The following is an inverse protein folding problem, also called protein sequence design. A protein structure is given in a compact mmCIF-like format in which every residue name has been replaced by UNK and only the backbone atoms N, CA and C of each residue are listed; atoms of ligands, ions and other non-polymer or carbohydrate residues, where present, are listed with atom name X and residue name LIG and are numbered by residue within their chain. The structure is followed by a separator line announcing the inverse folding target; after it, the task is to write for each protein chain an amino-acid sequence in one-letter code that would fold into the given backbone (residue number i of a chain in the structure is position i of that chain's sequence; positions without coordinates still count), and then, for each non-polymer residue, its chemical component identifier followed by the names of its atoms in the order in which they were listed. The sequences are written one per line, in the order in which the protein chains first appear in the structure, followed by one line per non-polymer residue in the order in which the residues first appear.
data_IF_273990961545
#
_entry.id   IF_273990961545
#
_cell.length_a   1.000
_cell.length_b   1.000
_cell.length_c   1.000
_cell.angle_alpha   90.00
_cell.angle_beta   90.00
_cell.angle_gamma   90.00
#
_symmetry.space_group_name_H-M   'P 1'
#
loop_
_entity.id
_entity.type
_entity.pdbx_description
1 polymer ?
#
# COMPACT_ATOMS: atom_id res chain seq x y z
N UNK A 1 16.37 -15.68 74.81
CA UNK A 1 15.17 -15.10 73.72
C UNK A 1 15.07 -16.09 72.57
N UNK A 2 14.37 -15.89 71.90
CA UNK A 2 14.12 -16.59 70.90
C UNK A 2 13.93 -15.02 69.71
N UNK A 3 14.78 -15.41 68.24
CA UNK A 3 15.20 -14.27 67.29
C UNK A 3 14.21 -14.74 66.55
N UNK A 4 13.27 -13.48 66.13
CA UNK A 4 12.44 -14.56 64.76
C UNK A 4 13.23 -14.26 63.26
N UNK A 5 13.02 -15.09 62.70
CA UNK A 5 14.21 -15.19 61.79
C UNK A 5 13.19 -14.90 60.53
N UNK A 6 13.52 -13.17 59.93
CA UNK A 6 12.99 -12.58 58.81
C UNK A 6 13.27 -13.19 57.50
N UNK A 7 11.91 -13.56 57.28
CA UNK A 7 11.65 -14.43 55.80
C UNK A 7 11.32 -13.14 54.69
N UNK A 8 12.44 -13.36 53.74
CA UNK A 8 12.30 -11.62 52.76
C UNK A 8 11.39 -12.76 51.89
N UNK A 9 10.52 -12.63 51.47
CA UNK A 9 9.75 -13.34 50.45
C UNK A 9 9.88 -12.51 49.30
N UNK A 10 10.81 -12.92 48.39
CA UNK A 10 10.95 -12.00 47.05
C UNK A 10 10.49 -12.29 46.09
N UNK A 11 9.50 -11.57 45.96
CA UNK A 11 8.28 -11.87 44.97
C UNK A 11 8.35 -11.88 43.58
N UNK A 12 8.61 -13.07 43.03
CA UNK A 12 9.22 -13.07 41.58
C UNK A 12 8.56 -12.58 40.58
N UNK A 13 8.30 -11.44 40.58
CA UNK A 13 7.33 -10.61 39.07
C UNK A 13 7.62 -11.27 38.31
N UNK A 14 7.65 -12.32 37.61
CA UNK A 14 7.51 -12.87 36.27
C UNK A 14 6.79 -11.38 34.89
N UNK A 15 7.60 -10.86 35.00
CA UNK A 15 7.57 -9.92 33.68
C UNK A 15 6.94 -10.57 32.68
N UNK A 16 6.11 -11.28 32.17
CA UNK A 16 5.69 -12.05 30.89
C UNK A 16 5.70 -11.04 29.77
N UNK A 17 6.53 -10.89 29.64
CA UNK A 17 7.13 -10.26 28.06
C UNK A 17 6.09 -10.57 26.96
N UNK A 18 4.54 -10.19 26.32
CA UNK A 18 3.69 -10.58 25.56
C UNK A 18 4.95 -10.03 24.01
N UNK A 19 4.86 -11.39 23.53
CA UNK A 19 6.04 -11.00 22.32
C UNK A 19 4.76 -10.76 21.54
N UNK A 20 5.73 -9.73 20.18
CA UNK A 20 4.39 -9.31 19.34
C UNK A 20 4.44 -10.24 18.53
N UNK A 21 3.21 -10.19 17.82
CA UNK A 21 2.52 -10.94 16.93
C UNK A 21 3.08 -11.15 15.71
N UNK A 22 3.36 -11.69 14.62
CA UNK A 22 3.60 -11.77 12.95
C UNK A 22 2.88 -10.66 12.29
N UNK A 23 0.78 -10.29 12.70
CA UNK A 23 0.15 -9.40 12.18
C UNK A 23 0.37 -8.38 12.87
N UNK A 24 0.79 -7.80 13.89
CA UNK A 24 1.24 -6.45 14.38
C UNK A 24 2.50 -6.16 13.88
N UNK A 25 3.21 -6.80 13.75
CA UNK A 25 5.09 -6.82 13.10
C UNK A 25 4.70 -6.08 11.39
N UNK A 26 3.97 -6.96 10.73
CA UNK A 26 3.38 -7.09 9.46
C UNK A 26 2.52 -5.40 9.09
N UNK A 27 1.71 -5.32 10.21
CA UNK A 27 0.76 -4.18 10.25
C UNK A 27 2.12 -2.52 10.32
N UNK A 28 2.66 -2.99 11.27
CA UNK A 28 3.22 -1.62 11.54
C UNK A 28 4.83 -1.52 10.28
N UNK A 29 5.09 -2.61 9.55
CA UNK A 29 5.80 -2.38 8.58
C UNK A 29 5.14 -2.00 7.53
N UNK A 30 4.11 -2.05 7.37
CA UNK A 30 3.01 -1.15 6.52
C UNK A 30 3.00 -0.16 7.30
N UNK A 31 2.70 0.13 8.02
CA UNK A 31 2.34 1.61 8.64
C UNK A 31 3.56 2.69 8.87
N UNK A 32 4.70 2.16 8.45
CA UNK A 32 5.78 2.89 8.37
C UNK A 32 6.10 3.23 7.38
N UNK A 33 5.39 2.94 6.06
CA UNK A 33 5.75 2.94 4.60
C UNK A 33 5.13 4.13 3.58
N UNK A 34 3.52 4.90 4.28
CA UNK A 34 2.30 5.84 3.87
C UNK A 34 2.00 6.77 4.64
N UNK A 35 2.08 6.10 6.14
CA UNK A 35 0.92 6.54 7.18
C UNK A 35 -0.61 6.48 6.34
N UNK A 36 -0.91 7.71 6.21
CA UNK A 36 -2.47 7.72 6.03
C UNK A 36 -2.64 7.83 5.13
N UNK A 37 -1.64 9.38 4.38
CA UNK A 37 -1.45 9.76 3.00
C UNK A 37 -0.19 9.99 2.37
N UNK A 38 -0.49 9.67 0.96
CA UNK A 38 1.10 9.60 0.85
C UNK A 38 1.13 10.38 -0.32
N UNK A 39 2.52 10.99 -0.64
CA UNK A 39 3.16 11.28 -2.04
C UNK A 39 4.31 10.84 -2.26
N UNK A 40 5.09 10.95 -3.48
CA UNK A 40 6.29 10.34 -3.77
C UNK A 40 6.83 10.52 -5.52
N UNK A 41 7.89 10.92 -5.67
CA UNK A 41 8.62 10.96 -6.72
C UNK A 41 9.56 9.92 -7.03
N UNK A 42 9.18 9.70 -7.83
CA UNK A 42 9.98 7.78 -7.88
C UNK A 42 10.92 7.87 -9.63
N UNK A 43 11.86 7.10 -9.75
CA UNK A 43 12.53 6.63 -10.80
C UNK A 43 12.55 5.07 -10.50
N UNK A 44 12.17 4.62 -11.81
CA UNK A 44 11.73 2.73 -12.13
C UNK A 44 12.56 2.92 -13.37
N UNK A 45 13.99 1.88 -13.25
CA UNK A 45 15.15 1.21 -14.15
C UNK A 45 14.58 -0.20 -14.37
N UNK A 46 13.79 -0.90 -15.43
CA UNK A 46 13.70 -2.25 -15.72
C UNK A 46 15.29 -2.35 -16.76
N UNK A 47 15.58 -3.34 -16.21
CA UNK A 47 17.20 -3.47 -16.88
C UNK A 47 17.26 -5.00 -17.22
N UNK A 48 17.78 -5.50 -18.58
CA UNK A 48 17.63 -6.50 -19.17
C UNK A 48 18.96 -7.06 -19.94
N UNK A 49 19.62 -8.21 -20.16
CA UNK A 49 21.02 -8.37 -20.49
C UNK A 49 21.37 -7.32 -21.67
N UNK A 50 20.33 -6.73 -22.34
CA UNK A 50 20.81 -6.35 -23.77
C UNK A 50 19.68 -4.87 -24.31
N UNK A 51 19.15 -4.22 -22.56
CA UNK A 51 18.75 -2.86 -22.73
C UNK A 51 18.31 -2.63 -21.22
N UNK A 52 18.49 -1.14 -21.14
CA UNK A 52 17.85 -0.70 -19.74
C UNK A 52 16.65 0.34 -20.11
N UNK A 53 15.41 0.44 -19.81
CA UNK A 53 14.63 1.27 -19.60
C UNK A 53 14.15 1.83 -18.63
N UNK A 54 14.52 3.54 -18.36
CA UNK A 54 13.90 4.40 -17.66
C UNK A 54 13.19 4.95 -17.31
N UNK A 55 12.01 5.13 -16.38
CA UNK A 55 10.63 6.29 -16.33
C UNK A 55 10.76 6.86 -15.50
N UNK A 56 9.97 7.76 -15.06
CA UNK A 56 9.75 8.71 -13.66
C UNK A 56 8.28 8.87 -13.41
N UNK A 57 7.80 8.71 -12.25
CA UNK A 57 6.40 8.59 -12.02
C UNK A 57 6.77 8.99 -10.52
N UNK A 58 5.30 9.87 -10.55
CA UNK A 58 4.61 10.38 -9.14
C UNK A 58 3.37 9.53 -8.71
N UNK A 59 3.53 9.34 -7.57
CA UNK A 59 2.70 8.62 -6.70
C UNK A 59 2.13 9.17 -5.56
N UNK A 60 0.47 9.14 -5.65
CA UNK A 60 -0.37 9.50 -4.24
C UNK A 60 -0.95 8.11 -3.91
N UNK A 61 -1.39 8.25 -2.84
CA UNK A 61 -2.07 7.26 -2.09
C UNK A 61 -2.71 7.96 -0.83
N UNK A 62 -4.44 7.64 -1.02
CA UNK A 62 -5.11 7.68 0.72
C UNK A 62 -5.30 6.39 1.21
N UNK A 63 -4.82 5.71 2.00
CA UNK A 63 -4.64 4.41 2.48
C UNK A 63 -5.13 3.15 1.57
N UNK A 64 -5.48 2.02 1.95
CA UNK A 64 -5.77 0.70 1.80
C UNK A 64 -6.50 1.21 0.42
N UNK A 65 -7.74 1.75 -0.06
CA UNK A 65 -8.60 2.22 -1.26
C UNK A 65 -8.24 3.03 -2.42
N UNK A 66 -7.19 3.76 -2.19
CA UNK A 66 -6.98 4.85 -2.97
C UNK A 66 -5.36 5.24 -3.86
N UNK A 67 -4.99 4.91 -4.75
CA UNK A 67 -3.73 4.89 -5.30
C UNK A 67 -3.97 5.63 -6.63
N UNK A 68 -3.31 6.34 -6.99
CA UNK A 68 -3.27 6.78 -8.78
C UNK A 68 -1.60 7.02 -8.78
N UNK A 69 -0.72 6.26 -9.74
CA UNK A 69 0.51 6.30 -9.85
C UNK A 69 0.44 6.99 -11.51
N UNK A 70 1.18 8.51 -11.73
CA UNK A 70 1.05 8.80 -12.99
C UNK A 70 2.71 9.01 -13.58
N UNK A 71 2.90 8.29 -14.78
CA UNK A 71 4.02 8.86 -15.27
C UNK A 71 4.04 9.73 -16.13
N UNK A 72 5.52 10.21 -15.79
CA UNK A 72 5.84 11.82 -16.12
C UNK A 72 7.10 11.94 -17.16
N UNK A 73 7.38 10.82 -17.54
CA UNK A 73 9.01 10.51 -17.96
C UNK A 73 8.75 8.91 -18.36
N UNK A 74 9.32 8.48 -19.74
CA UNK A 74 9.61 9.28 -20.76
C UNK A 74 8.73 9.76 -21.72
N UNK A 75 8.83 10.73 -22.80
CA UNK A 75 8.03 11.94 -23.26
C UNK A 75 7.32 10.61 -24.07
N UNK A 76 7.75 9.36 -24.22
CA UNK A 76 6.89 7.92 -24.86
C UNK A 76 5.36 7.64 -24.23
N UNK A 77 5.63 7.82 -22.72
CA UNK A 77 4.57 6.94 -22.08
C UNK A 77 4.16 8.33 -20.96
N UNK A 78 4.49 9.30 -20.88
CA UNK A 78 4.43 10.18 -20.09
C UNK A 78 2.97 10.62 -20.13
N UNK A 79 2.22 10.80 -18.99
CA UNK A 79 0.64 10.92 -19.15
C UNK A 79 0.05 9.49 -18.73
N UNK A 80 0.83 8.77 -19.20
CA UNK A 80 0.05 7.03 -18.37
C UNK A 80 -0.53 7.17 -17.02
N UNK A 81 -1.26 6.23 -16.58
CA UNK A 81 -1.53 6.33 -15.18
C UNK A 81 -2.46 4.73 -14.99
N UNK A 82 -1.93 4.72 -13.44
CA UNK A 82 -2.73 3.60 -12.84
C UNK A 82 -3.31 4.29 -11.67
N UNK A 83 -4.88 3.78 -11.60
CA UNK A 83 -5.91 4.64 -10.57
C UNK A 83 -6.35 3.53 -10.18
N UNK A 84 -6.32 2.78 -8.41
CA UNK A 84 -7.14 2.46 -7.48
C UNK A 84 -8.14 2.84 -7.12
N UNK A 85 -9.27 2.47 -7.23
CA UNK A 85 -10.33 3.18 -6.40
C UNK A 85 -11.60 2.06 -5.80
N UNK A 86 -10.83 1.92 -3.90
CA UNK A 86 -11.58 0.31 -3.82
C UNK A 86 -10.94 -0.66 -4.35
N UNK A 87 -11.80 -1.32 -5.22
CA UNK A 87 -11.89 -2.53 -5.55
C UNK A 87 -11.55 -2.58 -7.01
N UNK A 88 -11.98 -1.57 -7.73
CA UNK A 88 -11.50 -1.49 -8.72
C UNK A 88 -10.68 -0.29 -9.17
N UNK A 89 -9.50 -0.99 -10.49
CA UNK A 89 -8.50 -0.70 -10.91
C UNK A 89 -8.34 -0.62 -12.43
N UNK A 90 -7.44 1.03 -12.62
CA UNK A 90 -7.95 1.27 -13.99
C UNK A 90 -6.55 1.28 -14.58
N UNK A 91 -5.89 1.25 -16.17
CA UNK A 91 -4.76 2.24 -16.27
C UNK A 91 -5.94 3.12 -17.80
N UNK A 92 -5.14 4.38 -17.87
CA UNK A 92 -5.25 5.56 -18.66
C UNK A 92 -3.91 5.19 -19.60
N UNK A 93 -4.49 5.18 -20.94
CA UNK A 93 -3.06 4.91 -22.36
C UNK A 93 -3.54 5.81 -22.96
N UNK A 94 -2.35 7.05 -23.06
CA UNK A 94 -2.51 7.76 -23.80
C UNK A 94 -2.48 7.94 -25.10
N UNK A 95 -1.41 6.91 -26.07
CA UNK A 95 -1.04 6.59 -27.25
C UNK A 95 -2.91 6.31 -27.74
N UNK A 96 -3.37 5.78 -27.55
CA UNK A 96 -4.85 5.39 -27.70
C UNK A 96 -6.17 6.00 -27.04
N UNK A 97 -6.00 6.77 -26.69
CA UNK A 97 -6.86 7.83 -25.72
C UNK A 97 -8.10 7.03 -24.93
N UNK A 98 -7.44 5.81 -24.41
CA UNK A 98 -8.68 4.89 -23.23
C UNK A 98 -8.15 4.69 -22.48
N UNK A 99 -8.84 4.56 -21.40
CA UNK A 99 -9.07 3.56 -20.01
C UNK A 99 -9.38 2.33 -20.26
N UNK A 100 -8.54 1.87 -19.53
CA UNK A 100 -8.99 -0.02 -19.33
C UNK A 100 -8.96 -0.08 -18.02
N UNK A 101 -9.84 -1.18 -17.25
CA UNK A 101 -10.21 -1.82 -16.12
C UNK A 101 -9.27 -3.02 -16.10
N UNK A 102 -8.54 -2.94 -15.49
CA UNK A 102 -7.48 -3.82 -14.97
C UNK A 102 -8.62 -4.88 -14.39
N UNK A 103 -8.78 -6.31 -14.77
CA UNK A 103 -9.15 -7.72 -14.26
C UNK A 103 -8.36 -8.11 -13.41
N UNK A 104 -9.22 -9.03 -12.65
CA UNK A 104 -8.03 -9.92 -11.82
C UNK A 104 -7.01 -10.94 -12.35
N UNK A 105 -7.54 -11.36 -13.60
CA UNK A 105 -6.49 -12.31 -14.46
C UNK A 105 -5.64 -11.47 -15.53
N UNK A 106 -5.55 -9.66 -14.87
CA UNK A 106 -4.16 -8.76 -15.00
C UNK A 106 -3.44 -8.33 -14.36
N UNK A 107 -3.82 -9.10 -12.99
CA UNK A 107 -3.49 -8.98 -11.66
C UNK A 107 -1.70 -9.18 -11.81
N UNK A 108 -1.41 -10.44 -12.12
CA UNK A 108 -0.38 -11.14 -12.26
C UNK A 108 0.40 -10.74 -13.33
N UNK A 109 -0.10 -9.94 -14.37
CA UNK A 109 0.44 -9.18 -15.70
C UNK A 109 1.95 -8.50 -14.82
N UNK A 110 3.12 -8.36 -15.69
CA UNK A 110 3.67 -7.51 -15.49
C UNK A 110 3.46 -5.83 -15.82
N UNK A 111 3.53 -4.66 -15.03
CA UNK A 111 3.17 -3.86 -15.03
C UNK A 111 4.48 -2.36 -16.46
N UNK A 112 3.75 -2.69 -17.17
CA UNK A 112 4.49 -1.46 -18.05
C UNK A 112 5.73 -2.49 -18.74
N UNK A 113 5.82 -3.87 -18.40
CA UNK A 113 7.07 -4.14 -19.04
C UNK A 113 8.25 -4.39 -17.64
N UNK A 114 8.28 -4.27 -16.59
CA UNK A 114 8.61 -4.46 -15.15
C UNK A 114 8.67 -5.59 -14.85
N UNK A 115 9.61 -6.01 -13.33
CA UNK A 115 9.52 -6.98 -12.62
C UNK A 115 8.71 -7.11 -11.58
N UNK A 116 7.46 -5.74 -11.72
CA UNK A 116 6.66 -5.18 -10.91
C UNK A 116 5.32 -6.13 -11.74
N UNK A 117 4.30 -6.96 -10.98
CA UNK A 117 2.79 -7.10 -11.47
C UNK A 117 1.79 -5.73 -11.48
N UNK A 118 0.89 -6.03 -11.99
CA UNK A 118 -0.09 -4.92 -11.77
C UNK A 118 -0.44 -4.84 -10.14
N UNK A 119 -0.58 -6.19 -9.38
CA UNK A 119 -0.84 -6.16 -8.16
C UNK A 119 -0.16 -5.60 -6.96
N UNK A 120 1.09 -5.71 -7.16
CA UNK A 120 2.25 -5.23 -6.42
C UNK A 120 2.10 -3.45 -6.46
N UNK A 121 1.78 -3.16 -7.47
CA UNK A 121 1.98 -1.50 -7.99
C UNK A 121 0.73 -1.13 -7.40
N UNK A 122 -0.58 -1.64 -7.57
CA UNK A 122 -1.67 -0.89 -7.34
C UNK A 122 -2.80 -1.53 -6.14
N UNK A 123 -2.79 -2.88 -6.11
CA UNK A 123 -3.76 -3.38 -5.17
C UNK A 123 -3.41 -3.10 -3.60
N UNK A 124 -1.76 -2.46 -3.63
CA UNK A 124 -1.60 -1.86 -2.47
C UNK A 124 -1.84 -2.33 -1.04
N UNK A 125 -2.76 -2.92 -0.45
CA UNK A 125 -2.87 -2.95 1.36
C UNK A 125 -2.85 -4.35 2.02
N UNK A 126 -3.07 -5.65 0.93
CA UNK A 126 -3.68 -6.40 1.51
C UNK A 126 -2.41 -8.22 2.46
N UNK A 127 -1.15 -7.04 2.46
CA UNK A 127 -0.12 -7.98 2.99
C UNK A 127 -0.71 -7.69 4.33
N UNK A 128 -1.30 -6.69 4.76
CA UNK A 128 -1.95 -7.54 6.20
C UNK A 128 -3.51 -7.49 6.40
N UNK A 129 -4.33 -7.71 5.28
CA UNK A 129 -5.50 -7.89 5.27
C UNK A 129 -5.78 -9.47 4.72
N UNK A 130 -5.02 -10.17 3.22
CA UNK A 130 -5.45 -11.41 3.08
C UNK A 130 -5.08 -12.06 2.81
N UNK A 131 -3.77 -12.65 3.54
CA UNK A 131 -2.59 -13.23 4.03
C UNK A 131 -2.88 -13.60 5.75
N UNK A 132 -2.27 -14.94 5.89
CA UNK A 132 -2.62 -15.13 7.42
C UNK A 132 -0.75 -14.96 7.34
N UNK A 133 0.07 -14.91 9.10
CA UNK A 133 1.12 -14.35 9.53
C UNK A 133 1.61 -15.14 10.46
N UNK A 134 2.53 -15.74 9.89
CA UNK A 134 3.11 -17.05 10.75
C UNK A 134 5.25 -16.16 11.13
N UNK A 135 5.37 -16.01 12.23
CA UNK A 135 6.67 -15.82 12.54
C UNK A 135 7.95 -17.23 12.66
N UNK A 136 8.16 -16.96 11.66
CA UNK A 136 8.90 -18.09 10.98
C UNK A 136 10.41 -18.30 11.58
N UNK A 137 11.07 -17.30 11.98
CA UNK A 137 12.45 -17.11 12.53
C UNK A 137 12.82 -15.46 12.67
N UNK A 138 14.10 -15.61 12.80
CA UNK A 138 15.51 -14.47 12.71
C UNK A 138 16.69 -14.50 12.08
N UNK A 139 16.58 -13.56 10.89
CA UNK A 139 17.81 -13.44 10.15
C UNK A 139 18.12 -11.93 10.42
N UNK A 140 19.86 -11.85 10.17
CA UNK A 140 20.47 -10.95 10.32
C UNK A 140 20.66 -10.36 8.34
N UNK A 141 20.12 -9.10 8.19
CA UNK A 141 20.10 -8.39 6.95
C UNK A 141 20.60 -7.25 7.16
N UNK A 142 22.02 -6.81 5.91
CA UNK A 142 22.56 -4.92 5.72
C UNK A 142 22.77 -4.93 7.52
N UNK A 143 23.85 -6.26 8.44
CA UNK A 143 23.98 -5.80 9.67
C UNK A 143 22.99 -5.46 10.79
N UNK A 144 21.94 -5.88 10.21
CA UNK A 144 20.44 -5.43 11.52
C UNK A 144 19.98 -6.51 11.76
N UNK A 145 18.72 -7.16 12.96
CA UNK A 145 18.25 -8.33 13.18
C UNK A 145 16.94 -7.79 12.46
N UNK A 146 16.58 -8.69 11.79
CA UNK A 146 15.11 -9.42 10.93
C UNK A 146 14.45 -9.84 11.98
N UNK A 147 12.57 -9.29 11.76
CA UNK A 147 12.22 -10.87 12.14
C UNK A 147 11.83 -11.43 10.62
N UNK A 148 11.75 -13.19 10.51
CA UNK A 148 11.28 -13.64 9.20
C UNK A 148 10.03 -13.64 9.44
N UNK A 149 9.34 -13.33 8.46
CA UNK A 149 7.35 -13.90 8.68
C UNK A 149 6.89 -14.50 7.43
N UNK A 150 6.31 -15.34 8.00
CA UNK A 150 5.69 -16.25 6.40
C UNK A 150 4.16 -15.54 6.47
N UNK A 151 3.72 -15.24 5.55
CA UNK A 151 2.59 -14.83 4.80
C UNK A 151 1.88 -15.84 3.75
N UNK A 152 0.85 -16.69 4.11
CA UNK A 152 0.45 -17.60 3.13
C UNK A 152 -1.30 -17.03 3.06
N UNK A 153 -1.54 -16.99 1.78
CA UNK A 153 -2.88 -16.15 1.20
C UNK A 153 -4.29 -17.03 1.66
N UNK A 154 -4.93 -16.55 1.67
CA UNK A 154 -6.67 -17.12 2.09
C UNK A 154 -6.65 -17.56 0.81
N UNK A 155 -7.80 -18.45 0.94
CA UNK A 155 -8.04 -19.71 0.01
C UNK A 155 -8.79 -18.37 -1.24
N UNK A 156 -9.72 -17.56 -0.87
CA UNK A 156 -10.65 -16.71 -1.82
C UNK A 156 -10.03 -15.28 -1.81
N UNK A 157 -8.68 -15.13 -1.62
CA UNK A 157 -7.51 -13.96 -1.88
C UNK A 157 -7.68 -13.84 -3.81
N UNK A 158 -7.87 -12.60 -3.87
CA UNK A 158 -7.64 -11.66 -5.04
C UNK A 158 -6.44 -11.31 -5.16
N UNK A 159 -5.27 -12.49 -5.31
CA UNK A 159 -3.79 -12.17 -4.96
C UNK A 159 -2.79 -12.83 -6.16
N UNK A 160 -1.55 -12.55 -6.57
CA UNK A 160 -1.18 -13.14 -7.05
C UNK A 160 -0.16 -14.29 -6.71
N UNK A 161 0.64 -13.95 -5.58
CA UNK A 161 1.21 -14.34 -4.54
C UNK A 161 0.69 -15.52 -3.95
N UNK A 162 1.01 -17.20 -3.78
CA UNK A 162 0.73 -18.50 -2.81
C UNK A 162 0.66 -17.76 -1.56
N UNK A 163 2.00 -17.42 -1.64
CA UNK A 163 3.08 -17.06 -0.35
C UNK A 163 4.08 -16.01 -0.10
N UNK A 164 4.13 -15.27 0.50
CA UNK A 164 5.39 -14.30 0.86
C UNK A 164 6.24 -14.27 1.75
N UNK A 165 7.66 -14.50 1.73
CA UNK A 165 8.45 -14.47 3.29
C UNK A 165 8.81 -13.19 2.98
N UNK A 166 8.90 -12.75 4.39
CA UNK A 166 9.04 -10.79 4.81
C UNK A 166 10.09 -10.71 6.01
N UNK A 167 11.26 -10.02 5.28
CA UNK A 167 12.10 -9.78 6.56
C UNK A 167 11.89 -8.21 7.38
N UNK A 168 11.62 -7.75 8.13
CA UNK A 168 10.87 -6.98 8.52
C UNK A 168 12.25 -6.86 9.67
N UNK A 169 12.67 -5.51 9.57
CA UNK A 169 13.85 -4.38 10.25
C UNK A 169 13.35 -4.48 12.16
N UNK A 170 13.59 -5.22 13.13
CA UNK A 170 13.59 -5.02 14.15
C UNK A 170 13.46 -3.63 14.56
N UNK A 171 14.61 -2.94 14.52
CA UNK A 171 14.75 -1.15 14.62
C UNK A 171 13.86 -0.09 14.64
N UNK A 172 13.36 -0.43 13.24
CA UNK A 172 12.77 0.59 12.78
C UNK A 172 11.20 -0.03 11.95
N UNK A 173 11.20 -1.20 11.56
CA UNK A 173 10.08 -1.69 11.07
C UNK A 173 10.16 -2.32 9.87
N UNK A 174 11.17 -1.45 8.54
CA UNK A 174 11.27 -1.25 7.56
C UNK A 174 11.57 -2.78 7.29
N UNK A 175 10.88 -3.06 5.79
CA UNK A 175 10.79 -4.56 5.10
C UNK A 175 12.15 -4.07 4.31
N UNK A 176 12.94 -5.25 4.50
CA UNK A 176 14.43 -5.04 3.93
C UNK A 176 14.23 -5.99 2.70
N UNK A 177 13.93 -6.99 3.06
CA UNK A 177 14.04 -8.47 1.88
C UNK A 177 12.24 -9.05 1.87
N UNK A 178 11.97 -9.09 0.70
CA UNK A 178 10.84 -10.29 0.18
C UNK A 178 11.37 -11.35 -0.94
N UNK A 179 10.53 -12.89 -0.27
CA UNK A 179 10.35 -13.51 -0.99
C UNK A 179 8.98 -13.65 -1.60
N UNK A 180 9.14 -14.13 -2.82
CA UNK A 180 7.31 -14.08 -3.70
C UNK A 180 7.75 -15.84 -3.98
N UNK A 181 6.26 -16.40 -3.87
CA UNK A 181 6.15 -17.63 -4.27
C UNK A 181 4.96 -18.05 -5.44
N UNK A 182 4.86 -18.87 -6.50
CA UNK A 182 3.66 -18.97 -7.06
C UNK A 182 3.17 -20.17 -6.15
N UNK A 183 1.81 -20.32 -7.02
CA UNK A 183 0.65 -21.69 -6.82
C UNK A 183 1.47 -23.11 -6.79
N UNK A 184 2.65 -23.20 -6.94
CA UNK A 184 3.45 -24.72 -6.95
C UNK A 184 4.62 -24.70 -5.81
N UNK A 185 4.70 -23.66 -4.47
CA UNK A 185 5.85 -23.11 -3.99
C UNK A 185 6.76 -22.82 -4.21
N UNK A 186 7.28 -22.43 -5.80
CA UNK A 186 8.36 -22.07 -6.20
C UNK A 186 8.51 -20.66 -6.00
N UNK A 187 10.03 -20.56 -5.56
CA UNK A 187 10.55 -18.84 -5.28
C UNK A 187 10.76 -18.18 -6.86
N UNK A 188 9.65 -17.41 -7.14
CA UNK A 188 9.70 -16.77 -8.94
C UNK A 188 10.93 -15.56 -8.45
N UNK A 189 10.18 -14.62 -7.48
CA UNK A 189 10.69 -13.20 -6.90
C UNK A 189 11.62 -12.85 -5.58
N UNK A 190 12.96 -12.49 -5.92
CA UNK A 190 12.89 -11.73 -4.75
C UNK A 190 13.30 -9.68 -4.99
N UNK A 191 13.21 -9.54 -3.83
CA UNK A 191 12.66 -8.24 -3.52
C UNK A 191 13.89 -7.65 -2.18
N UNK A 192 14.49 -6.87 -2.48
CA UNK A 192 15.77 -6.56 -1.54
C UNK A 192 15.10 -4.72 -1.58
N UNK A 193 15.83 -4.09 -0.66
CA UNK A 193 16.01 -2.88 -0.52
C UNK A 193 17.14 -2.35 0.46
N UNK A 194 17.43 -1.46 0.04
CA UNK A 194 18.84 -0.14 0.30
C UNK A 194 18.49 1.25 0.74
N UNK A 195 19.87 1.80 0.92
CA UNK A 195 19.23 3.38 1.27
C UNK A 195 18.45 3.99 1.88
N UNK A 196 18.73 3.30 2.99
CA UNK A 196 17.28 4.11 4.59
C UNK A 196 17.98 5.37 4.11
N UNK A 197 17.31 6.11 3.96
CA UNK A 197 17.05 7.82 4.06
C UNK A 197 15.92 8.52 5.16
N UNK A 198 15.99 9.58 5.37
CA UNK A 198 14.54 10.57 6.36
C UNK A 198 14.21 10.92 4.45
N UNK A 199 12.87 11.06 4.39
CA UNK A 199 12.27 11.43 3.35
C UNK A 199 10.17 11.82 3.86
N UNK A 200 10.13 13.12 3.87
CA UNK A 200 8.81 13.07 4.87
C UNK A 200 9.20 13.41 5.89
N UNK A 201 10.08 13.16 6.52
CA UNK A 201 10.30 13.07 8.13
C UNK A 201 9.75 11.48 8.83
N UNK A 202 9.92 10.84 7.63
CA UNK A 202 10.35 9.18 7.80
C UNK A 202 11.49 8.52 7.28
N UNK A 203 11.70 7.40 8.15
CA UNK A 203 12.77 6.57 7.76
C UNK A 203 11.64 5.59 6.64
N UNK A 204 12.45 5.69 5.34
CA UNK A 204 12.51 4.57 4.02
C UNK A 204 13.40 4.29 3.55
N UNK A 205 13.58 2.85 2.95
CA UNK A 205 14.45 2.45 2.15
C UNK A 205 14.34 3.20 1.02
N UNK A 206 14.74 3.64 0.37
CA UNK A 206 14.90 4.99 -1.04
C UNK A 206 15.05 4.18 -2.48
N UNK A 207 15.45 2.75 -2.01
CA UNK A 207 16.35 1.95 -3.46
C UNK A 207 15.68 0.77 -3.33
N UNK A 208 14.65 -0.07 -3.70
CA UNK A 208 14.40 -1.23 -3.90
C UNK A 208 14.77 -2.25 -5.39
N UNK A 209 14.97 -3.29 -5.10
CA UNK A 209 15.21 -4.17 -6.13
C UNK A 209 15.01 -5.83 -6.45
N UNK A 210 14.02 -5.32 -7.82
CA UNK A 210 13.08 -6.56 -7.71
C UNK A 210 14.59 -7.55 -8.76
N UNK A 211 13.90 -8.66 -8.80
CA UNK A 211 14.49 -9.81 -9.19
C UNK A 211 14.08 -11.19 -9.44
N UNK A 212 13.87 -11.24 -10.74
CA UNK A 212 13.39 -12.94 -10.96
C UNK A 212 14.28 -13.71 -11.53
N UNK A 213 14.00 -14.82 -10.34
CA UNK A 213 15.44 -15.54 -10.28
C UNK A 213 14.91 -17.01 -11.80
N UNK A 214 14.31 -16.63 -12.52
CA UNK A 214 14.19 -18.05 -13.42
C UNK A 214 14.52 -16.94 -14.61
N UNK A 215 14.56 -15.49 -14.93
CA UNK A 215 15.34 -14.78 -15.44
C UNK A 215 16.60 -13.94 -15.35
N UNK A 216 18.08 -14.91 -14.89
CA UNK A 216 19.17 -14.25 -14.69
C UNK A 216 19.95 -13.42 -15.45
N UNK A 217 20.05 -11.92 -14.61
CA UNK A 217 20.34 -10.65 -15.22
C UNK A 217 19.14 -9.99 -15.59
N UNK A 218 18.24 -10.25 -15.42
CA UNK A 218 17.13 -9.43 -15.37
C UNK A 218 16.90 -8.82 -13.91
N UNK A 219 16.43 -7.19 -13.57
CA UNK A 219 15.64 -7.08 -12.40
C UNK A 219 15.06 -5.12 -12.76
N UNK A 220 14.60 -4.82 -11.90
CA UNK A 220 13.93 -4.03 -11.83
C UNK A 220 14.39 -3.19 -10.24
N UNK A 221 14.76 -2.03 -10.80
CA UNK A 221 15.36 -0.94 -10.05
C UNK A 221 14.56 0.09 -9.51
N UNK A 222 13.28 0.56 -8.61
CA UNK A 222 12.98 1.36 -8.13
C UNK A 222 13.70 2.38 -7.35
N UNK A 223 13.55 3.31 -7.27
CA UNK A 223 14.63 4.70 -6.27
C UNK A 223 13.57 5.97 -5.99
N UNK A 224 13.22 6.10 -5.11
CA UNK A 224 12.13 7.14 -4.20
C UNK A 224 13.32 8.22 -3.97
N UNK A 225 13.07 9.71 -4.63
CA UNK A 225 13.89 10.85 -4.93
C UNK A 225 12.95 11.94 -3.67
N UNK A 226 11.40 12.15 -4.04
CA UNK A 226 11.13 12.55 -2.56
C UNK A 226 9.95 11.72 -2.20
N UNK A 227 9.31 12.19 -0.39
CA UNK A 227 8.41 11.89 -0.28
C UNK A 227 7.64 12.71 0.91
N UNK A 228 6.12 12.42 0.69
CA UNK A 228 5.12 13.69 1.93
C UNK A 228 4.19 12.78 2.39
N UNK A 229 3.69 12.62 3.47
CA UNK A 229 2.84 11.83 3.98
C UNK A 229 2.31 12.78 5.11
N UNK A 230 1.07 12.23 5.51
CA UNK A 230 -0.10 12.01 6.40
C UNK A 230 -0.76 13.79 6.08
N UNK A 231 -0.99 14.56 4.60
CA UNK A 231 -1.68 15.21 4.39
C UNK A 231 -2.94 15.18 4.15
N UNK A 232 -3.86 16.20 4.40
CA UNK A 232 -5.18 16.05 3.60
C UNK A 232 -5.56 16.36 2.19
N UNK A 233 -5.82 15.39 1.72
CA UNK A 233 -6.30 14.62 0.57
C UNK A 233 -7.74 14.06 0.25
N UNK A 234 -8.18 14.77 -0.59
CA UNK A 234 -9.96 14.29 -0.91
C UNK A 234 -9.94 13.17 -1.61
N UNK A 235 -11.20 12.82 -1.47
CA UNK A 235 -10.87 11.27 -2.45
C UNK A 235 -11.54 11.96 -3.74
N UNK A 236 -11.63 12.59 -4.05
CA UNK A 236 -11.99 12.96 -5.63
C UNK A 236 -11.05 13.50 -6.34
N UNK A 237 -9.65 13.46 -5.71
CA UNK A 237 -8.51 13.41 -6.28
C UNK A 237 -8.35 11.75 -6.98
N UNK A 238 -8.85 11.06 -6.48
CA UNK A 238 -8.63 9.56 -6.71
C UNK A 238 -9.58 9.31 -7.69
N UNK A 239 -10.72 10.18 -8.71
CA UNK A 239 -11.89 9.98 -9.29
C UNK A 239 -11.43 9.94 -10.74
N UNK A 240 -12.09 9.16 -11.37
CA UNK A 240 -11.61 8.94 -12.27
C UNK A 240 -13.18 9.72 -13.44
N UNK A 241 -12.93 10.77 -13.85
CA UNK A 241 -13.93 11.71 -14.55
C UNK A 241 -14.01 11.18 -16.16
N UNK A 242 -14.14 9.86 -16.00
CA UNK A 242 -14.62 8.84 -17.23
C UNK A 242 -15.90 8.88 -17.41
N UNK A 243 -16.43 9.19 -16.58
CA UNK A 243 -18.23 9.08 -16.65
C UNK A 243 -18.55 11.01 -17.23
N UNK A 244 -18.20 11.21 -18.02
CA UNK A 244 -18.96 12.65 -18.57
C UNK A 244 -18.02 12.55 -20.11
N UNK A 245 -19.30 12.28 -21.00
CA UNK A 245 -18.85 11.92 -22.75
C UNK A 245 -17.80 12.87 -23.24
N UNK A 246 -16.64 12.23 -23.37
CA UNK A 246 -15.78 12.52 -24.56
C UNK A 246 -15.04 13.85 -25.12
N UNK A 247 -15.69 14.79 -23.70
CA UNK A 247 -15.00 16.73 -24.72
C UNK A 247 -14.52 17.07 -23.31
N UNK A 248 -14.45 16.32 -21.99
CA UNK A 248 -13.71 16.80 -20.98
C UNK A 248 -12.64 15.85 -20.01
N UNK A 249 -11.81 14.61 -21.17
CA UNK A 249 -10.87 14.07 -20.65
C UNK A 249 -9.29 14.73 -20.42
N UNK A 250 -9.38 15.59 -21.19
CA UNK A 250 -8.35 16.17 -21.84
C UNK A 250 -8.15 17.29 -20.43
N UNK A 251 -9.30 17.91 -19.81
CA UNK A 251 -8.89 18.91 -18.41
C UNK A 251 -8.06 18.08 -17.25
N UNK A 252 -8.74 17.17 -17.16
CA UNK A 252 -8.05 16.80 -15.76
C UNK A 252 -6.54 16.25 -15.49
N UNK A 253 -6.42 15.62 -16.78
CA UNK A 253 -4.78 15.40 -17.31
C UNK A 253 -3.81 16.32 -17.30
N UNK A 254 -4.59 17.45 -17.95
CA UNK A 254 -3.66 18.79 -17.39
C UNK A 254 -4.08 19.30 -16.21
N UNK A 255 -5.09 19.32 -15.80
CA UNK A 255 -5.07 19.84 -14.12
C UNK A 255 -3.92 19.02 -13.66
N UNK A 256 -3.80 17.52 -13.36
CA UNK A 256 -2.65 16.99 -12.83
C UNK A 256 -1.01 17.62 -13.08
N UNK A 257 -0.90 17.47 -14.60
CA UNK A 257 0.05 17.75 -14.72
C UNK A 257 0.55 19.51 -14.26
N UNK A 258 -0.97 20.28 -14.09
CA UNK A 258 -0.74 22.18 -13.73
C UNK A 258 -0.71 22.20 -12.12
N UNK A 259 -0.62 21.14 -11.55
CA UNK A 259 -0.77 21.14 -9.62
C UNK A 259 0.40 20.22 -9.91
N UNK A 260 1.44 19.56 -10.47
CA UNK A 260 2.81 19.08 -10.20
C UNK A 260 3.76 19.99 -10.51
N UNK A 261 3.32 20.97 -10.42
CA UNK A 261 4.87 22.27 -10.47
C UNK A 261 4.23 23.21 -9.13
N UNK A 262 3.26 22.89 -8.44
CA UNK A 262 2.66 23.24 -7.32
C UNK A 262 2.58 22.96 -6.34
N UNK A 263 3.70 23.35 -5.00
CA UNK A 263 3.82 22.65 -3.72
C UNK A 263 2.80 23.89 -2.88
N UNK A 264 2.31 23.16 -1.83
CA UNK A 264 1.51 23.53 -0.85
C UNK A 264 -0.08 24.20 -0.76
N UNK A 265 -0.75 23.80 -0.67
CA UNK A 265 -1.66 24.10 0.89
C UNK A 265 -2.32 25.63 0.40
N UNK A 266 -3.47 25.99 -0.59
CA UNK A 266 -4.45 26.97 -0.13
C UNK A 266 -5.87 26.65 -0.04
N UNK A 267 -6.76 26.96 1.04
CA UNK A 267 -8.32 26.17 0.92
C UNK A 267 -9.25 26.99 -0.20
N UNK A 268 -9.07 28.00 -0.43
CA UNK A 268 -9.84 28.87 -1.10
C UNK A 268 -10.49 28.31 -2.84
N UNK A 269 -11.40 27.26 -2.85
CA UNK A 269 -11.66 27.25 -4.13
C UNK A 269 -13.16 26.68 -4.67
N UNK A 270 -14.01 27.09 -3.96
CA UNK A 270 -15.61 26.86 -3.54
C UNK A 270 -16.42 27.27 -4.57
N UNK A 271 -15.93 27.52 -5.85
CA UNK A 271 -17.00 28.18 -6.95
C UNK A 271 -17.35 27.55 -7.51
N UNK A 272 -17.15 26.09 -7.59
CA UNK A 272 -17.88 24.84 -8.89
C UNK A 272 -18.79 23.75 -7.74
N UNK A 273 -19.40 24.31 -6.82
CA UNK A 273 -20.04 23.07 -5.69
C UNK A 273 -21.50 22.87 -6.41
N UNK A 274 -21.40 23.47 -7.55
CA UNK A 274 -23.31 24.07 -7.15
C UNK A 274 -24.54 23.38 -8.12
N UNK A 275 -23.69 22.81 -9.29
CA UNK A 275 -24.27 22.75 -10.73
C UNK A 275 -24.48 21.27 -10.95
N UNK A 276 -23.91 20.21 -10.14
CA UNK A 276 -24.37 18.62 -10.30
C UNK A 276 -24.80 17.77 -9.33
N UNK A 277 -25.61 18.17 -9.02
CA UNK A 277 -26.98 17.48 -7.95
C UNK A 277 -27.64 16.92 -8.49
N UNK A 278 -28.09 15.65 -9.21
CA UNK A 278 -29.53 15.73 -9.38
C UNK A 278 -29.31 14.13 -9.71
N UNK A 279 -30.32 12.96 -8.66
CA UNK A 279 -30.36 11.89 -8.54
C UNK A 279 -29.88 10.49 -8.79
N UNK A 280 -30.21 9.14 -7.82
CA UNK A 280 -29.40 8.11 -7.27
C UNK A 280 -30.33 7.15 -7.44
N UNK A 281 -29.95 6.10 -7.65
CA UNK A 281 -30.51 4.55 -7.03
C UNK A 281 -29.42 3.66 -6.52
N UNK A 282 -29.58 3.04 -5.35
CA UNK A 282 -28.67 1.92 -4.79
C UNK A 282 -28.69 0.62 -5.98
N UNK A 283 -27.52 -0.39 -5.14
CA UNK A 283 -27.74 -1.82 -4.77
C UNK A 283 -26.57 -2.21 -4.67
N UNK A 284 -26.25 -2.96 -3.39
CA UNK A 284 -24.91 -3.57 -3.31
C UNK A 284 -25.11 -5.09 -2.33
N UNK A 285 -24.14 -6.04 -3.63
CA UNK A 285 -23.37 -7.03 -1.59
C UNK A 285 -22.14 -7.52 -2.44
N UNK A 286 -21.25 -7.56 -1.20
CA UNK A 286 -20.52 -8.57 -0.90
C UNK A 286 -18.96 -8.88 -1.29
N UNK A 287 -17.96 -9.14 -0.65
CA UNK A 287 -16.28 -9.75 -0.59
C UNK A 287 -15.08 -9.19 -1.28
N UNK A 288 -14.07 -8.96 -0.29
CA UNK A 288 -13.01 -9.25 0.00
C UNK A 288 -11.53 -9.04 -1.23
N UNK A 289 -10.70 -8.46 -0.59
CA UNK A 289 -9.54 -7.66 -0.62
C UNK A 289 -8.16 -7.64 -1.60
N UNK A 290 -7.42 -7.20 -1.85
CA UNK A 290 -6.06 -7.56 -2.21
C UNK A 290 -4.91 -6.55 -2.09
N UNK A 291 -3.33 -6.69 -2.58
CA UNK A 291 -2.05 -6.60 -1.79
C UNK A 291 -1.00 -5.42 -1.93
N UNK A 292 -0.70 -4.99 -0.95
CA UNK A 292 0.98 -4.96 -0.31
C UNK A 292 2.12 -3.71 -1.40
N UNK A 293 1.72 -2.65 -1.04
CA UNK A 293 2.88 -1.71 -0.58
C UNK A 293 2.07 -0.56 0.28
N UNK A 294 2.62 -0.19 1.18
CA UNK A 294 2.29 1.10 1.37
C UNK A 294 0.91 1.00 2.34
N UNK A 295 0.29 1.48 3.60
CA UNK A 295 -0.25 1.70 5.08
C UNK A 295 -1.92 2.37 4.80
N UNK A 296 -2.77 1.97 5.95
CA UNK A 296 -3.24 2.65 6.78
C UNK A 296 -3.84 2.27 8.63
N UNK A 297 -4.33 2.95 9.57
CA UNK A 297 -4.83 3.93 9.42
C UNK A 297 -4.61 3.92 11.37
N UNK A 298 -4.48 5.25 12.13
CA UNK A 298 -4.53 5.98 13.68
C UNK A 298 -6.01 6.34 14.05
N UNK A 299 -6.65 5.70 15.47
CA UNK A 299 -7.42 5.57 15.92
C UNK A 299 -7.24 6.73 17.08
N UNK A 300 -8.04 8.02 17.18
CA UNK A 300 -8.47 8.84 18.57
C UNK A 300 -9.03 8.85 18.82
N UNK A 301 -9.58 8.31 20.48
CA UNK A 301 -9.94 8.55 21.40
C UNK A 301 -11.34 9.49 21.55
N UNK A 302 -12.24 9.74 21.12
CA UNK A 302 -13.03 10.84 21.88
C UNK A 302 -14.62 10.01 23.21
N UNK A 303 -14.15 10.32 24.43
CA UNK A 303 -15.27 10.14 25.02
C UNK A 303 -16.47 10.84 25.04
N UNK A 304 -17.92 10.21 24.84
CA UNK A 304 -18.56 10.72 25.43
C UNK A 304 -19.61 9.82 25.73
N UNK A 305 -19.71 9.99 26.96
CA UNK A 305 -20.68 8.60 27.71
C UNK A 305 -22.19 9.10 27.76
N UNK A 306 -22.88 8.23 27.84
CA UNK A 306 -24.78 8.18 27.89
C UNK A 306 -25.84 9.43 27.35
N UNK A 307 -26.59 8.57 26.87
CA UNK A 307 -28.26 9.09 27.54
C UNK A 307 -29.09 8.02 27.39
N UNK A 308 -29.77 7.92 28.41
CA UNK A 308 -30.72 6.80 28.52
C UNK A 308 -32.24 6.60 28.11
N UNK A 309 -32.65 5.53 27.36
CA UNK A 309 -33.63 5.71 26.49
C UNK A 309 -34.78 4.70 26.52
N UNK A 310 -34.79 3.60 26.56
CA UNK A 310 -35.66 2.76 27.26
C UNK A 310 -37.01 3.24 26.21
N UNK A 311 -37.34 2.19 24.93
CA UNK A 311 -39.00 1.86 24.93
C UNK A 311 -39.41 0.72 24.07
N UNK A 312 -40.17 -0.14 25.15
CA UNK A 312 -40.19 -1.78 24.93
C UNK A 312 -41.88 -1.82 23.95
N UNK A 313 -41.79 -2.50 23.30
CA UNK A 313 -42.33 -3.50 22.61
C UNK A 313 -42.04 -4.49 21.64
N UNK A 314 -43.26 -6.02 21.47
CA UNK A 314 -42.95 -6.75 21.06
C UNK A 314 -44.29 -6.56 19.89
N UNK A 315 -44.28 -7.47 18.91
CA UNK A 315 -45.13 -8.38 18.53
C UNK A 315 -45.31 -8.33 17.15
N UNK A 316 -45.15 -9.63 16.42
CA UNK A 316 -46.21 -10.39 15.52
C UNK A 316 -46.14 -9.87 14.23
N UNK A 317 -46.14 -10.53 13.06
CA UNK A 317 -46.47 -12.08 12.53
C UNK A 317 -46.53 -11.97 11.25
N UNK A 318 -46.63 -13.51 10.83
CA UNK A 318 -45.92 -13.46 9.45
C UNK A 318 -44.76 -13.53 8.92
#
# INVERSE_FOLDING_TARGET
MRTPMAFLLCALFSCSSIAESAFDIVKKSDLAMRGESSYSESTMEIVRPSWTRSMSMKSWTKGTELSLVLVTAPAKDKGSASLKRHREMWNWVPSIERVIKIAPSMLSQSWMGSDFTNDDLINQSSIVVDYQHSLIGEEPFDGSSMWVIEAVAKPDAPVVWSKVTLWISKSNYLQRKVHFYDEFDELVNELTTYDVKILGGRALATRMEMYPLDEPGNKTVLTTHEAEFDFDIEDRFFSSAANAGTTRLNSVFQFANSRADRRNNDADDIGLAEFMASETSYVADRFCFGIGLVPLFGYSLFSRGQLYGQHKKRSQVL
#
